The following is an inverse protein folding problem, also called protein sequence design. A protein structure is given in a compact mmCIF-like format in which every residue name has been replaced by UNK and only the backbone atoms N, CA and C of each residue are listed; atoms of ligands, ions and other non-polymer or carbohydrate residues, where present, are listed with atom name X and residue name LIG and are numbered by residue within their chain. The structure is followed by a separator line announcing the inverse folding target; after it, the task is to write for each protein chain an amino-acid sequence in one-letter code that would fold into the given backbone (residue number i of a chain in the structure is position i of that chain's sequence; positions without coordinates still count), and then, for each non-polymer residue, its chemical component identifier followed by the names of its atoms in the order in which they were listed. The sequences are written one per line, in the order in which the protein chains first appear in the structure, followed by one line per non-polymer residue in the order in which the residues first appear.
data_IF_757231856961
#
_entry.id   IF_757231856961
#
_cell.length_a   1.000
_cell.length_b   1.000
_cell.length_c   1.000
_cell.angle_alpha   90.00
_cell.angle_beta   90.00
_cell.angle_gamma   90.00
#
_symmetry.space_group_name_H-M   'P 1'
#
loop_
_entity.id
_entity.type
_entity.pdbx_description
1 polymer ?
#
# COMPACT_ATOMS: atom_id res chain seq x y z
N UNK A 1 79.00 36.54 25.49
CA UNK A 1 78.02 36.18 24.68
C UNK A 1 77.57 35.13 24.50
N UNK A 2 77.11 34.29 25.46
CA UNK A 2 76.98 33.31 25.20
C UNK A 2 75.47 32.94 24.87
N UNK A 3 74.79 32.70 23.67
CA UNK A 3 73.36 32.11 23.55
C UNK A 3 73.26 30.90 23.58
N UNK A 4 72.29 30.23 24.44
CA UNK A 4 72.39 28.88 25.00
C UNK A 4 71.54 28.27 23.56
N UNK A 5 71.72 26.81 23.67
CA UNK A 5 71.14 26.13 22.88
C UNK A 5 69.45 25.50 22.95
N UNK A 6 69.15 26.08 24.41
CA UNK A 6 67.99 25.85 25.04
C UNK A 6 66.53 26.14 24.50
N UNK A 7 67.04 27.22 23.85
CA UNK A 7 65.69 27.93 22.71
C UNK A 7 65.10 27.42 21.87
N UNK A 8 66.14 26.77 21.18
CA UNK A 8 65.62 25.79 19.70
C UNK A 8 64.94 24.72 20.11
N UNK A 9 65.18 23.91 21.06
CA UNK A 9 64.80 22.66 21.45
C UNK A 9 63.35 22.93 21.40
N UNK A 10 62.86 24.03 22.34
CA UNK A 10 61.57 24.03 22.94
C UNK A 10 60.69 25.03 21.78
N UNK A 11 61.00 25.38 20.70
CA UNK A 11 60.16 25.65 19.78
C UNK A 11 59.77 24.59 18.57
N UNK A 12 60.73 23.51 18.81
CA UNK A 12 60.36 22.21 17.74
C UNK A 12 59.62 21.31 18.26
N UNK A 13 59.68 21.30 19.73
CA UNK A 13 58.23 20.52 20.36
C UNK A 13 56.84 20.86 20.37
N UNK A 14 57.11 22.52 20.44
CA UNK A 14 56.10 22.60 20.39
C UNK A 14 54.86 23.33 18.83
N UNK A 15 55.96 23.29 17.88
CA UNK A 15 55.58 22.95 16.41
C UNK A 15 55.17 21.22 16.18
N UNK A 16 55.99 20.57 16.96
CA UNK A 16 55.41 18.92 16.47
C UNK A 16 54.10 18.51 17.43
N UNK A 17 53.75 19.69 18.21
CA UNK A 17 52.36 19.03 19.07
C UNK A 17 51.23 20.24 18.47
N UNK A 18 51.26 20.98 17.87
CA UNK A 18 50.73 21.70 17.06
C UNK A 18 50.23 21.00 15.68
N UNK A 19 51.29 20.08 15.10
CA UNK A 19 50.41 19.64 13.86
C UNK A 19 50.22 18.25 14.34
N UNK A 20 50.39 17.68 15.66
CA UNK A 20 49.69 16.40 16.06
C UNK A 20 48.11 16.47 16.18
N UNK A 21 47.98 17.55 16.81
CA UNK A 21 46.80 17.83 17.45
C UNK A 21 46.23 18.20 16.30
N UNK A 22 46.78 18.89 15.32
CA UNK A 22 45.51 19.30 14.21
C UNK A 22 45.57 17.90 13.43
N UNK A 23 46.29 16.84 13.26
CA UNK A 23 46.19 16.16 12.21
C UNK A 23 45.16 15.45 13.24
N UNK A 24 44.90 15.02 14.74
CA UNK A 24 44.07 14.25 15.49
C UNK A 24 43.15 14.63 15.31
N UNK A 25 42.52 16.20 15.39
CA UNK A 25 41.43 16.66 14.65
C UNK A 25 41.12 16.76 13.71
N UNK A 26 41.80 16.96 12.43
CA UNK A 26 41.69 16.33 11.21
C UNK A 26 41.18 15.09 11.13
N UNK A 27 41.39 13.79 11.67
CA UNK A 27 41.38 12.35 11.71
C UNK A 27 40.17 12.26 12.23
N UNK A 28 39.41 13.31 13.02
CA UNK A 28 38.29 12.96 14.11
C UNK A 28 37.20 13.77 13.31
N UNK A 29 37.47 14.85 12.68
CA UNK A 29 36.38 15.46 11.77
C UNK A 29 35.96 14.39 10.55
N UNK A 30 37.24 13.93 9.86
CA UNK A 30 37.11 12.64 9.11
C UNK A 30 36.02 11.32 9.41
N UNK A 31 36.12 11.32 10.74
CA UNK A 31 35.55 9.83 11.60
C UNK A 31 34.03 10.46 11.88
N UNK A 32 33.84 11.73 11.93
CA UNK A 32 32.17 11.86 12.21
C UNK A 32 31.74 12.09 10.67
N UNK A 33 31.94 12.24 9.83
CA UNK A 33 31.03 11.58 8.69
C UNK A 33 31.22 10.23 8.39
N UNK A 34 30.37 9.57 9.68
CA UNK A 34 29.76 8.08 9.72
C UNK A 34 29.11 8.63 8.70
N UNK A 35 29.51 7.17 7.35
CA UNK A 35 28.41 6.90 6.70
C UNK A 35 27.53 6.14 6.99
N UNK A 36 26.78 7.31 6.85
CA UNK A 36 25.33 6.89 7.78
C UNK A 36 24.65 5.66 7.10
N UNK A 37 24.44 4.11 7.86
CA UNK A 37 24.74 2.85 7.72
C UNK A 37 23.11 3.03 7.00
N UNK A 38 23.35 2.34 5.39
CA UNK A 38 21.76 2.49 4.93
C UNK A 38 20.69 1.63 5.54
N UNK A 39 19.82 1.87 6.10
CA UNK A 39 19.15 1.02 6.97
C UNK A 39 18.01 0.71 5.64
N UNK A 40 17.61 -0.63 6.72
CA UNK A 40 16.49 -1.45 5.94
C UNK A 40 15.44 -1.23 6.15
N UNK A 41 14.50 -0.63 5.33
CA UNK A 41 13.32 -0.38 5.55
C UNK A 41 11.97 -1.61 4.95
N UNK A 42 11.12 -1.74 5.35
CA UNK A 42 10.26 -3.35 4.53
C UNK A 42 8.81 -2.65 4.02
N UNK A 43 8.42 -2.95 3.13
CA UNK A 43 7.37 -2.31 2.83
C UNK A 43 6.25 -4.09 2.42
N UNK A 44 4.88 -3.44 3.14
CA UNK A 44 4.46 -4.37 3.27
C UNK A 44 3.15 -4.31 1.82
N UNK A 45 2.78 -5.42 1.28
CA UNK A 45 1.91 -5.29 0.10
C UNK A 45 1.48 -7.03 0.58
N UNK A 46 0.10 -6.91 0.20
CA UNK A 46 -1.05 -7.62 0.36
C UNK A 46 -1.25 -8.12 -1.16
N UNK A 47 -0.70 -9.55 -1.50
CA UNK A 47 -1.33 -10.15 -2.42
C UNK A 47 -3.25 -10.20 -3.06
N UNK A 48 -3.09 -9.14 -4.15
CA UNK A 48 -4.50 -9.14 -5.15
C UNK A 48 -4.52 -10.18 -5.31
N UNK A 49 -3.66 -11.23 -5.88
CA UNK A 49 -4.02 -12.33 -6.75
C UNK A 49 -3.72 -13.72 -5.47
N UNK A 50 -4.60 -14.66 -5.57
CA UNK A 50 -4.32 -15.78 -4.78
C UNK A 50 -3.82 -16.54 -5.62
N UNK A 51 -2.61 -16.99 -4.75
CA UNK A 51 -1.02 -17.77 -5.56
C UNK A 51 -0.86 -17.68 -6.49
N UNK A 52 -0.64 -15.66 -6.22
CA UNK A 52 0.14 -14.98 -7.12
C UNK A 52 1.93 -15.30 -6.37
N UNK A 53 2.79 -16.11 -6.94
CA UNK A 53 4.34 -16.56 -5.77
C UNK A 53 5.11 -15.16 -5.09
N UNK A 54 6.05 -15.25 -4.38
CA UNK A 54 6.87 -13.96 -3.74
C UNK A 54 7.03 -13.05 -4.89
N UNK A 55 8.07 -13.87 -6.10
CA UNK A 55 8.57 -13.51 -7.51
C UNK A 55 7.28 -12.62 -8.25
N UNK A 56 6.51 -13.19 -8.67
CA UNK A 56 5.81 -12.49 -9.40
C UNK A 56 5.38 -10.94 -8.48
N UNK A 57 5.06 -10.98 -6.76
CA UNK A 57 4.79 -9.46 -6.65
C UNK A 57 6.27 -9.02 -7.00
N UNK A 58 7.21 -9.41 -6.57
CA UNK A 58 8.56 -8.72 -6.28
C UNK A 58 8.60 -8.30 -8.12
N UNK A 59 8.32 -8.68 -8.62
CA UNK A 59 8.64 -7.76 -10.16
C UNK A 59 7.58 -7.14 -10.81
N UNK A 60 6.48 -7.16 -10.16
CA UNK A 60 5.72 -5.78 -10.01
C UNK A 60 6.32 -4.37 -9.28
N UNK A 61 6.83 -4.70 -7.98
CA UNK A 61 7.28 -3.48 -7.06
C UNK A 61 9.05 -3.50 -7.11
N UNK A 62 9.37 -4.18 -7.29
CA UNK A 62 10.88 -4.10 -7.64
C UNK A 62 11.55 -2.81 -8.24
N UNK A 63 10.62 -2.30 -9.26
CA UNK A 63 10.89 -1.14 -10.13
C UNK A 63 11.06 -0.06 -9.06
N UNK A 64 9.98 0.08 -8.54
CA UNK A 64 9.26 1.61 -7.31
C UNK A 64 10.38 0.85 -6.29
N UNK A 65 10.80 -0.08 -5.69
CA UNK A 65 11.45 -0.26 -4.31
C UNK A 65 12.85 0.48 -4.91
N UNK A 66 13.46 -0.28 -5.84
CA UNK A 66 14.68 0.21 -6.59
C UNK A 66 15.12 1.77 -6.67
N UNK A 67 14.32 2.34 -7.46
CA UNK A 67 13.65 3.85 -7.48
C UNK A 67 14.14 4.69 -6.02
N UNK A 68 13.54 4.00 -5.23
CA UNK A 68 13.42 4.32 -3.97
C UNK A 68 14.40 4.33 -3.29
N UNK A 69 15.28 3.60 -3.25
CA UNK A 69 16.40 3.28 -2.30
C UNK A 69 17.58 3.73 -3.31
N UNK A 70 17.76 3.69 -4.44
CA UNK A 70 18.95 4.61 -5.12
C UNK A 70 18.41 6.14 -4.81
N UNK A 71 17.36 6.86 -4.77
CA UNK A 71 17.48 8.16 -4.69
C UNK A 71 17.55 8.61 -3.15
N UNK A 72 16.92 7.77 -2.20
CA UNK A 72 17.10 7.88 -0.97
C UNK A 72 18.58 7.48 -0.22
N UNK A 73 19.11 6.57 -0.86
CA UNK A 73 20.27 5.65 -0.57
C UNK A 73 20.35 4.53 1.01
N UNK A 74 18.83 4.25 1.24
CA UNK A 74 18.22 3.55 2.30
C UNK A 74 17.70 2.58 1.51
N UNK A 75 17.76 0.99 2.04
CA UNK A 75 17.37 -0.40 1.49
C UNK A 75 16.01 -0.11 1.32
N UNK A 76 15.39 -0.62 0.49
CA UNK A 76 13.72 -0.72 0.51
C UNK A 76 13.59 -2.19 0.26
N UNK A 77 12.87 -3.06 0.71
CA UNK A 77 12.35 -4.35 0.51
C UNK A 77 11.44 -5.08 0.75
N UNK A 78 10.61 -5.74 0.06
CA UNK A 78 9.05 -6.13 -0.03
C UNK A 78 9.23 -7.55 0.49
N UNK A 79 7.77 -7.33 1.51
CA UNK A 79 7.27 -8.22 2.41
C UNK A 79 5.97 -8.77 1.97
N UNK A 80 5.83 -9.27 1.25
CA UNK A 80 4.63 -10.15 0.72
C UNK A 80 3.86 -10.64 2.05
N UNK A 81 2.59 -9.87 2.00
CA UNK A 81 1.52 -10.61 2.82
C UNK A 81 1.02 -11.11 2.66
N UNK A 82 0.50 -11.95 3.49
CA UNK A 82 -0.58 -13.35 3.39
C UNK A 82 -2.01 -13.24 3.71
N UNK A 83 -2.15 -11.78 4.68
CA UNK A 83 -4.14 -11.09 4.77
C UNK A 83 -3.98 -9.94 5.35
N UNK A 84 -4.76 -9.45 4.96
CA UNK A 84 -5.04 -7.53 5.33
C UNK A 84 -4.86 -7.70 6.77
N UNK A 85 -5.41 -8.67 7.85
CA UNK A 85 -5.46 -8.48 9.39
C UNK A 85 -3.72 -8.62 9.52
N UNK A 86 -2.60 -9.64 9.14
CA UNK A 86 -1.26 -9.37 9.00
C UNK A 86 -0.69 -8.50 8.62
N UNK A 87 -1.50 -7.88 7.82
CA UNK A 87 -0.64 -6.42 7.27
C UNK A 87 -1.07 -5.41 8.13
N UNK A 88 -2.10 -5.11 8.95
CA UNK A 88 -2.54 -4.02 9.61
C UNK A 88 -1.75 -4.80 11.06
N UNK A 89 -1.94 -5.34 11.46
CA UNK A 89 -0.76 -6.17 12.89
C UNK A 89 1.22 -5.85 12.28
N UNK A 90 1.56 -6.11 11.15
CA UNK A 90 2.89 -5.80 11.08
C UNK A 90 3.16 -4.69 10.74
N UNK A 91 2.20 -3.60 10.36
CA UNK A 91 2.80 -1.99 10.12
C UNK A 91 2.12 -1.25 11.27
N UNK A 92 0.91 -1.55 12.14
CA UNK A 92 0.91 -0.98 13.33
C UNK A 92 1.78 -1.37 14.32
N UNK A 93 2.46 -2.32 14.48
CA UNK A 93 3.83 -3.02 15.21
C UNK A 93 5.17 -2.46 14.77
N UNK A 94 5.01 -1.71 13.43
CA UNK A 94 6.28 -1.27 12.87
C UNK A 94 7.36 -2.57 12.33
N UNK A 95 6.75 -4.09 12.72
CA UNK A 95 7.73 -4.94 11.67
C UNK A 95 7.45 -4.87 10.70
N UNK A 96 6.88 -3.88 9.94
CA UNK A 96 7.10 -3.62 8.59
C UNK A 96 7.06 -1.41 8.44
N UNK A 97 7.44 -0.96 7.72
CA UNK A 97 7.96 0.42 8.38
C UNK A 97 6.84 1.23 7.00
N UNK A 98 6.75 0.70 5.98
CA UNK A 98 5.71 0.65 5.21
C UNK A 98 4.64 -0.13 4.44
N UNK A 99 3.52 0.33 4.33
CA UNK A 99 2.43 -0.31 3.80
C UNK A 99 1.82 -0.02 2.38
N UNK A 100 1.32 -0.29 1.72
CA UNK A 100 0.09 -0.76 0.75
C UNK A 100 -1.27 -0.59 0.96
N UNK A 101 -2.00 0.07 1.87
CA UNK A 101 -3.16 -0.30 2.32
C UNK A 101 -4.24 0.37 1.59
N UNK A 102 -5.29 -0.50 1.51
CA UNK A 102 -6.94 0.17 0.75
C UNK A 102 -7.79 0.43 1.89
N UNK A 103 -8.56 1.43 1.79
CA UNK A 103 -8.98 2.52 3.03
C UNK A 103 -9.50 1.91 3.74
N UNK A 104 -10.22 1.00 4.00
CA UNK A 104 -10.76 0.08 5.68
C UNK A 104 -9.37 -0.38 6.05
N UNK A 105 -8.34 -1.43 5.57
CA UNK A 105 -7.13 -1.50 6.54
C UNK A 105 -6.66 0.05 6.98
N UNK A 106 -6.60 0.58 6.07
CA UNK A 106 -5.78 1.63 6.38
C UNK A 106 -6.42 2.24 7.69
N UNK A 107 -8.12 2.77 7.94
CA UNK A 107 -8.83 3.08 8.76
C UNK A 107 -8.49 2.24 9.81
N UNK A 108 -8.04 1.40 9.91
CA UNK A 108 -8.30 -0.53 10.87
C UNK A 108 -6.85 0.35 11.30
N UNK A 109 -6.05 0.43 10.87
CA UNK A 109 -4.79 0.67 11.04
C UNK A 109 -4.36 1.96 12.01
N UNK A 110 -4.85 2.99 11.26
CA UNK A 110 -4.51 4.56 11.81
C UNK A 110 -5.48 4.58 13.15
N UNK A 111 -6.58 3.78 13.60
CA UNK A 111 -7.44 3.21 14.74
C UNK A 111 -6.15 2.82 15.86
N UNK A 112 -5.21 1.50 15.46
CA UNK A 112 -4.81 0.92 16.33
C UNK A 112 -3.09 1.81 16.48
N UNK A 113 -2.56 2.10 15.61
CA UNK A 113 -1.49 3.03 15.99
C UNK A 113 -1.98 4.53 15.02
N UNK A 114 -2.25 5.17 15.47
CA UNK A 114 -2.86 6.97 15.50
C UNK A 114 -1.79 7.55 14.76
N UNK A 115 -0.08 7.36 15.14
CA UNK A 115 1.04 7.90 14.69
C UNK A 115 1.22 7.85 13.00
N UNK A 116 0.88 6.68 12.77
CA UNK A 116 0.67 6.14 11.23
C UNK A 116 0.56 7.48 10.32
N UNK A 117 1.40 7.64 9.37
CA UNK A 117 1.44 8.88 8.27
C UNK A 117 0.88 8.13 7.04
N UNK A 118 -0.45 9.33 6.58
CA UNK A 118 -0.40 9.19 4.81
C UNK A 118 0.98 9.54 4.33
N UNK A 119 1.91 8.69 3.41
CA UNK A 119 2.45 9.47 2.29
C UNK A 119 2.21 10.13 1.53
N UNK A 120 1.40 9.17 0.85
CA UNK A 120 0.24 9.51 -0.96
C UNK A 120 -0.57 8.66 -1.08
N UNK A 121 -1.23 8.88 -1.65
CA UNK A 121 -3.00 8.03 -2.15
C UNK A 121 -2.65 7.77 -3.50
N UNK A 122 -2.96 7.04 -4.15
CA UNK A 122 -2.35 6.43 -5.80
C UNK A 122 -4.14 6.47 -6.20
N UNK A 123 -2.92 7.02 -7.80
CA UNK A 123 -4.34 7.36 -8.79
C UNK A 123 -4.27 6.15 -9.85
N UNK A 124 -5.49 6.22 -10.32
CA UNK A 124 -5.98 5.49 -11.32
C UNK A 124 -6.53 5.84 -12.29
N UNK A 125 -6.83 4.82 -13.48
CA UNK A 125 -7.00 5.30 -14.58
C UNK A 125 -9.06 5.13 -14.13
N UNK A 126 -9.64 6.20 -14.96
CA UNK A 126 -11.44 5.96 -15.01
C UNK A 126 -10.97 4.98 -16.03
N UNK A 127 -12.75 4.71 -16.66
CA UNK A 127 -13.34 3.39 -17.22
C UNK A 127 -12.94 3.57 -18.62
N UNK A 128 -12.55 4.80 -19.06
CA UNK A 128 -11.99 5.11 -20.48
C UNK A 128 -10.92 5.36 -21.28
N UNK A 129 -9.78 5.83 -19.15
CA UNK A 129 -8.55 5.69 -20.00
C UNK A 129 -8.35 7.50 -20.21
N UNK A 130 -9.03 7.85 -19.69
CA UNK A 130 -9.16 9.49 -20.01
C UNK A 130 -8.09 10.37 -19.08
N UNK A 131 -9.01 10.28 -17.63
CA UNK A 131 -8.37 11.27 -16.32
C UNK A 131 -7.78 9.81 -15.67
N UNK A 132 -6.80 10.71 -14.47
CA UNK A 132 -6.25 10.11 -13.61
C UNK A 132 -6.86 10.56 -12.45
N UNK A 133 -8.00 9.34 -11.56
CA UNK A 133 -8.42 9.53 -10.68
C UNK A 133 -8.30 9.10 -9.36
N UNK A 134 -8.46 9.66 -7.71
CA UNK A 134 -7.72 8.93 -6.45
C UNK A 134 -9.31 8.13 -5.97
N UNK A 135 -10.10 7.66 -6.76
CA UNK A 135 -11.07 6.67 -6.29
C UNK A 135 -11.34 5.43 -7.22
N UNK A 136 -11.77 4.23 -6.97
CA UNK A 136 -12.45 3.46 -7.43
C UNK A 136 -13.76 3.07 -6.54
N UNK A 137 -14.31 1.77 -7.38
CA UNK A 137 -15.71 1.52 -7.62
C UNK A 137 -15.84 0.08 -7.16
N UNK A 138 -16.40 -0.24 -6.19
CA UNK A 138 -17.11 -1.28 -5.66
C UNK A 138 -18.10 -1.60 -6.80
N UNK A 139 -18.25 -3.46 -7.09
CA UNK A 139 -19.50 -3.98 -7.87
C UNK A 139 -20.09 -5.31 -7.02
N UNK A 140 -20.85 -5.35 -7.23
CA UNK A 140 -21.36 -6.92 -6.96
C UNK A 140 -21.92 -7.20 -8.87
N UNK A 141 -21.06 -8.18 -9.29
CA UNK A 141 -20.71 -9.26 -10.43
C UNK A 141 -21.55 -10.37 -9.97
N UNK A 142 -22.32 -10.70 -11.41
CA UNK A 142 -22.90 -11.84 -11.97
C UNK A 142 -22.48 -12.21 -13.11
N UNK A 143 -22.72 -13.61 -13.60
CA UNK A 143 -22.21 -14.23 -14.70
C UNK A 143 -23.43 -13.57 -15.50
N UNK A 144 -22.80 -13.42 -17.10
CA UNK A 144 -23.39 -12.46 -18.30
C UNK A 144 -25.05 -13.37 -18.63
N UNK A 145 -24.74 -14.95 -18.02
CA UNK A 145 -25.45 -15.80 -18.61
C UNK A 145 -26.76 -16.03 -17.67
N UNK A 146 -26.70 -15.20 -16.61
CA UNK A 146 -27.89 -15.43 -14.87
C UNK A 146 -28.53 -14.31 -15.29
N UNK A 147 -29.52 -14.59 -16.63
CA UNK A 147 -30.39 -13.39 -16.99
C UNK A 147 -31.39 -13.13 -15.56
N UNK A 148 -31.84 -14.16 -14.90
CA UNK A 148 -32.43 -14.29 -13.33
C UNK A 148 -31.56 -13.17 -12.23
N UNK A 149 -30.50 -12.46 -12.89
CA UNK A 149 -30.01 -11.73 -11.15
C UNK A 149 -29.66 -10.13 -12.13
N UNK A 150 -30.77 -9.69 -12.00
CA UNK A 150 -30.88 -8.44 -12.46
C UNK A 150 -30.44 -7.19 -11.20
N UNK A 151 -30.51 -7.59 -10.10
CA UNK A 151 -30.30 -6.43 -9.08
C UNK A 151 -30.38 -7.23 -7.43
N UNK A 152 -30.66 -6.52 -6.69
CA UNK A 152 -29.99 -6.92 -5.33
C UNK A 152 -31.03 -7.94 -4.81
N UNK A 153 -32.48 -7.14 -5.26
CA UNK A 153 -33.29 -8.36 -4.47
C UNK A 153 -33.61 -10.01 -5.04
N UNK A 154 -32.64 -9.73 -6.51
CA UNK A 154 -32.83 -11.28 -7.41
C UNK A 154 -31.48 -12.23 -6.61
N UNK A 155 -30.91 -11.25 -5.66
CA UNK A 155 -30.01 -12.11 -5.05
C UNK A 155 -30.74 -12.62 -3.19
N UNK A 156 -31.42 -12.57 -3.57
CA UNK A 156 -32.31 -13.34 -2.09
C UNK A 156 -32.08 -14.85 -2.45
N UNK A 157 -31.57 -14.97 -1.16
CA UNK A 157 -31.57 -16.97 -1.01
C UNK A 157 -30.22 -17.51 -2.50
N UNK A 158 -29.32 -16.54 -3.11
CA UNK A 158 -28.43 -17.18 -3.77
C UNK A 158 -27.41 -17.21 -2.66
N UNK A 159 -25.98 -17.68 -3.51
CA UNK A 159 -24.98 -17.61 -2.88
C UNK A 159 -23.90 -16.50 -3.18
N UNK A 160 -23.10 -15.99 -2.09
CA UNK A 160 -22.54 -14.52 -2.18
C UNK A 160 -20.92 -15.20 -1.99
N UNK A 161 -19.85 -14.46 -3.02
CA UNK A 161 -18.72 -14.74 -2.36
C UNK A 161 -17.92 -12.71 -2.15
N UNK A 162 -17.55 -12.96 -0.85
CA UNK A 162 -16.82 -11.77 -0.48
C UNK A 162 -15.38 -12.03 -0.30
N UNK A 163 -14.75 -11.52 -0.03
CA UNK A 163 -13.23 -10.74 -0.40
C UNK A 163 -12.88 -11.48 1.24
N UNK A 164 -12.37 -10.50 2.07
CA UNK A 164 -12.67 -10.50 3.37
C UNK A 164 -13.35 -9.75 4.47
N UNK A 165 -13.70 -9.86 5.65
CA UNK A 165 -13.65 -8.57 6.49
C UNK A 165 -12.99 -7.57 6.30
N UNK A 166 -12.26 -7.26 6.02
CA UNK A 166 -11.07 -5.75 6.26
C UNK A 166 -11.20 -5.91 5.08
N UNK A 167 -11.87 -6.21 3.88
CA UNK A 167 -11.19 -5.62 2.55
C UNK A 167 -12.36 -4.50 1.97
N UNK A 168 -11.96 -3.55 1.60
CA UNK A 168 -12.93 -2.25 1.31
C UNK A 168 -14.13 -2.54 0.54
N UNK A 169 -13.50 -2.88 -0.51
CA UNK A 169 -14.57 -3.29 -1.70
C UNK A 169 -15.45 -4.44 -1.94
N UNK A 170 -14.57 -5.20 -1.62
CA UNK A 170 -14.93 -6.58 -1.51
C UNK A 170 -15.78 -7.05 -0.30
N UNK A 171 -15.94 -6.05 0.80
CA UNK A 171 -17.10 -6.81 1.66
C UNK A 171 -17.42 -5.56 2.55
N UNK A 172 -16.64 -4.60 3.25
CA UNK A 172 -17.23 -3.21 3.89
C UNK A 172 -18.28 -2.51 3.09
N UNK A 173 -17.82 -2.00 1.70
CA UNK A 173 -18.68 -1.05 1.13
C UNK A 173 -20.25 -2.06 0.78
N UNK A 174 -19.98 -3.38 -0.05
CA UNK A 174 -21.44 -4.08 -0.53
C UNK A 174 -22.17 -4.45 0.82
N UNK A 175 -21.17 -4.98 2.05
CA UNK A 175 -22.22 -5.12 3.35
C UNK A 175 -23.03 -3.43 3.60
N UNK A 176 -22.10 -2.38 3.59
CA UNK A 176 -22.83 -1.38 4.07
C UNK A 176 -24.36 -1.39 3.37
N UNK A 177 -24.17 -1.22 2.04
CA UNK A 177 -25.13 -1.39 0.80
C UNK A 177 -26.48 -2.25 1.42
N UNK A 178 -26.24 -3.44 1.41
CA UNK A 178 -26.81 -4.41 2.04
C UNK A 178 -27.53 -4.18 3.22
N UNK A 179 -27.12 -3.61 4.56
CA UNK A 179 -27.57 -2.98 5.50
C UNK A 179 -28.44 -1.82 4.83
N UNK A 180 -28.12 -0.86 4.63
CA UNK A 180 -28.91 0.42 4.09
C UNK A 180 -30.50 0.04 3.32
N UNK A 181 -30.28 -1.64 2.51
CA UNK A 181 -31.51 -1.64 2.07
C UNK A 181 -32.28 -3.08 3.27
N UNK A 182 -31.71 -2.76 4.68
CA UNK A 182 -32.31 -3.55 5.75
C UNK A 182 -32.01 -4.81 5.69
N UNK A 183 -30.84 -5.70 4.44
CA UNK A 183 -30.52 -7.05 4.60
C UNK A 183 -29.27 -7.06 5.64
N UNK A 184 -29.38 -8.53 6.25
CA UNK A 184 -27.90 -8.45 6.70
C UNK A 184 -27.24 -9.83 5.93
N UNK A 185 -26.03 -9.89 5.17
CA UNK A 185 -25.83 -10.95 4.70
C UNK A 185 -25.93 -12.54 4.65
N UNK A 186 -25.55 -12.53 5.97
CA UNK A 186 -26.43 -14.15 6.44
C UNK A 186 -27.67 -14.41 6.25
N UNK A 187 -28.65 -13.67 6.35
CA UNK A 187 -30.35 -13.63 6.42
C UNK A 187 -30.47 -13.71 5.13
N UNK A 188 -30.03 -13.00 3.94
CA UNK A 188 -30.05 -12.46 2.09
C UNK A 188 -29.75 -13.16 1.66
N UNK A 189 -28.53 -14.17 2.09
CA UNK A 189 -27.83 -15.10 1.20
C UNK A 189 -28.22 -16.16 1.75
N UNK A 190 -28.61 -17.29 0.62
CA UNK A 190 -28.32 -18.86 1.23
C UNK A 190 -26.95 -19.00 1.71
N UNK A 191 -25.80 -18.88 0.87
CA UNK A 191 -24.57 -18.76 1.66
C UNK A 191 -23.69 -17.63 0.99
N UNK A 192 -22.72 -17.40 2.18
CA UNK A 192 -22.05 -16.24 2.41
C UNK A 192 -20.51 -17.10 2.71
N UNK A 193 -19.55 -16.85 1.44
CA UNK A 193 -18.60 -17.05 0.94
C UNK A 193 -16.99 -15.88 1.08
N UNK A 194 -15.96 -16.69 2.09
CA UNK A 194 -15.13 -15.41 2.47
C UNK A 194 -14.17 -16.59 1.75
N UNK A 195 -13.71 -15.61 0.11
CA UNK A 195 -12.76 -16.09 -0.57
C UNK A 195 -11.53 -15.74 -1.01
N UNK A 196 -10.95 -14.89 -0.14
CA UNK A 196 -9.40 -14.42 0.59
C UNK A 196 -8.84 -13.43 -0.50
N UNK A 197 -9.55 -13.46 -1.86
CA UNK A 197 -8.58 -12.32 -2.50
C UNK A 197 -9.85 -12.00 -3.64
N UNK A 198 -9.80 -10.89 -4.25
CA UNK A 198 -10.80 -10.29 -5.33
C UNK A 198 -10.91 -11.70 -6.60
N UNK A 199 -9.09 -12.08 -7.36
CA UNK A 199 -9.19 -12.87 -7.81
C UNK A 199 -9.65 -14.29 -7.97
N UNK A 200 -9.90 -14.46 -6.78
CA UNK A 200 -10.98 -15.97 -6.37
C UNK A 200 -12.11 -15.32 -6.65
N UNK A 201 -13.08 -14.05 -5.76
CA UNK A 201 -14.21 -14.19 -6.19
C UNK A 201 -14.53 -14.04 -7.15
N UNK A 202 -13.90 -13.42 -8.70
CA UNK A 202 -14.12 -13.56 -9.64
C UNK A 202 -14.28 -15.00 -10.39
N UNK A 203 -13.18 -15.55 -9.93
CA UNK A 203 -12.67 -17.34 -10.50
C UNK A 203 -13.88 -17.73 -10.53
N UNK A 204 -14.98 -17.54 -8.75
CA UNK A 204 -15.77 -18.18 -8.52
C UNK A 204 -17.21 -17.93 -9.09
N UNK A 205 -17.20 -16.73 -9.31
CA UNK A 205 -18.08 -16.07 -10.43
C UNK A 205 -18.17 -17.02 -11.92
N UNK A 206 -17.18 -17.08 -12.83
CA UNK A 206 -16.46 -17.67 -13.76
C UNK A 206 -17.58 -18.64 -13.76
N UNK A 207 -16.51 -19.53 -12.88
CA UNK A 207 -16.52 -20.78 -12.50
C UNK A 207 -18.31 -21.35 -11.97
N UNK A 208 -19.00 -20.36 -11.88
CA UNK A 208 -20.56 -20.68 -11.31
C UNK A 208 -20.45 -21.35 -9.81
N UNK A 209 -19.29 -21.39 -8.99
CA UNK A 209 -19.24 -21.41 -7.58
C UNK A 209 -19.91 -21.04 -6.93
N UNK A 210 -20.34 -19.61 -7.05
CA UNK A 210 -21.02 -18.63 -6.30
C UNK A 210 -21.99 -17.87 -7.51
N UNK A 211 -23.21 -17.63 -6.67
CA UNK A 211 -24.29 -17.01 -8.17
C UNK A 211 -23.65 -15.36 -8.04
N UNK A 212 -22.99 -14.95 -7.38
CA UNK A 212 -22.65 -13.05 -6.74
C UNK A 212 -21.17 -13.09 -6.43
N UNK A 213 -20.77 -11.99 -6.87
CA UNK A 213 -19.36 -11.77 -5.77
C UNK A 213 -19.18 -10.17 -5.98
N UNK A 214 -18.61 -9.81 -4.68
CA UNK A 214 -17.96 -8.43 -4.60
C UNK A 214 -16.69 -8.47 -4.95
N UNK A 215 -16.34 -7.38 -5.66
CA UNK A 215 -14.74 -6.41 -6.43
C UNK A 215 -15.05 -5.46 -6.75
N UNK A 216 -14.08 -4.99 -7.17
CA UNK A 216 -13.20 -3.26 -7.98
C UNK A 216 -13.30 -3.25 -9.61
N UNK A 217 -13.33 -2.41 -9.77
CA UNK A 217 -13.03 -2.31 -11.05
C UNK A 217 -11.57 -2.70 -11.81
N UNK A 218 -10.58 -2.31 -11.57
CA UNK A 218 -9.47 -3.31 -11.75
C UNK A 218 -9.58 -4.42 -11.80
N UNK A 219 -9.90 -5.58 -10.87
CA UNK A 219 -10.08 -6.56 -10.54
C UNK A 219 -11.19 -7.08 -11.60
N UNK A 220 -12.45 -6.88 -11.88
CA UNK A 220 -13.18 -6.91 -12.77
C UNK A 220 -12.52 -7.18 -14.52
N UNK A 221 -11.80 -5.64 -14.57
CA UNK A 221 -11.18 -5.62 -15.69
C UNK A 221 -10.01 -6.95 -15.83
N UNK A 222 -9.30 -7.37 -14.86
CA UNK A 222 -8.26 -8.52 -15.19
C UNK A 222 -8.53 -9.98 -15.12
N UNK A 223 -9.79 -9.93 -14.23
CA UNK A 223 -10.87 -11.03 -14.96
C UNK A 223 -11.18 -11.08 -16.04
N UNK A 224 -11.90 -10.29 -16.66
CA UNK A 224 -12.38 -10.27 -18.00
C UNK A 224 -11.18 -10.55 -19.00
N UNK A 225 -9.87 -10.20 -19.09
CA UNK A 225 -9.08 -10.42 -19.81
C UNK A 225 -8.78 -12.14 -19.70
N UNK A 226 -8.93 -12.44 -18.32
CA UNK A 226 -8.04 -13.68 -17.95
C UNK A 226 -9.49 -14.99 -18.19
N UNK A 227 -10.70 -14.58 -17.97
CA UNK A 227 -11.82 -15.49 -18.27
C UNK A 227 -13.13 -15.17 -19.68
N UNK A 228 -12.66 -13.95 -20.59
CA UNK A 228 -13.20 -13.50 -21.02
C UNK A 228 -14.51 -12.67 -20.18
N UNK A 229 -15.12 -11.78 -21.07
CA UNK A 229 -16.47 -10.82 -21.10
C UNK A 229 -17.65 -11.97 -20.25
N UNK A 230 -17.65 -12.61 -19.45
CA UNK A 230 -18.83 -13.47 -18.86
C UNK A 230 -19.09 -12.50 -17.43
N UNK A 231 -18.74 -11.57 -17.12
CA UNK A 231 -18.86 -11.20 -15.59
C UNK A 231 -20.45 -9.74 -16.41
N UNK A 232 -21.37 -9.34 -15.68
CA UNK A 232 -22.27 -8.16 -15.59
C UNK A 232 -22.16 -7.61 -14.35
N UNK A 233 -21.85 -6.76 -14.07
CA UNK A 233 -22.45 -5.71 -12.77
C UNK A 233 -23.90 -5.62 -12.77
N UNK A 234 -23.96 -5.65 -11.44
CA UNK A 234 -26.32 -5.30 -10.85
C UNK A 234 -26.04 -4.37 -9.93
N UNK A 235 -24.92 -3.91 -9.44
CA UNK A 235 -24.06 -3.04 -8.67
C UNK A 235 -23.47 -2.37 -8.29
N UNK A 236 -23.00 -0.82 -8.49
CA UNK A 236 -22.03 -0.28 -8.48
C UNK A 236 -22.00 0.78 -6.89
N UNK A 237 -21.08 0.81 -6.10
CA UNK A 237 -20.92 2.01 -5.09
C UNK A 237 -20.80 3.01 -5.98
N UNK A 238 -20.78 4.21 -5.31
CA UNK A 238 -20.36 6.14 -4.98
C UNK A 238 -18.96 6.04 -4.93
N UNK A 239 -18.11 6.41 -5.58
CA UNK A 239 -16.53 6.72 -5.30
C UNK A 239 -15.71 6.15 -4.21
N UNK A 240 -15.35 5.38 -4.08
CA UNK A 240 -14.25 5.21 -2.84
C UNK A 240 -12.85 5.43 -2.70
N UNK A 241 -12.16 6.10 -2.10
CA UNK A 241 -10.61 6.57 -1.49
C UNK A 241 -10.03 5.64 -2.29
N UNK A 242 -9.12 5.83 -3.42
CA UNK A 242 -7.81 4.89 -3.40
C UNK A 242 -6.96 4.35 -2.52
N UNK A 243 -6.07 3.71 -2.61
CA UNK A 243 -5.24 3.03 -1.67
C UNK A 243 -3.90 4.04 -1.42
N UNK A 244 -3.89 3.73 -0.28
CA UNK A 244 -2.41 4.87 0.28
C UNK A 244 -1.32 4.06 0.78
N UNK A 245 -0.24 4.72 0.16
CA UNK A 245 1.21 4.38 1.09
C UNK A 245 1.32 4.65 2.02
N UNK A 246 1.17 4.45 3.66
CA UNK A 246 1.50 4.57 5.16
C UNK A 246 2.72 4.65 5.45
N UNK A 247 3.16 5.34 6.16
CA UNK A 247 4.53 4.98 7.00
C UNK A 247 4.51 4.97 8.69
N UNK A 248 5.07 3.84 8.89
CA UNK A 248 4.99 4.05 10.47
C UNK A 248 5.95 5.05 10.99
N UNK A 249 5.80 5.52 11.89
CA UNK A 249 6.66 6.32 12.87
C UNK A 249 8.54 6.33 12.99
N UNK A 250 8.73 5.00 12.86
CA UNK A 250 9.96 4.62 12.60
C UNK A 250 10.85 5.10 11.48
N UNK A 251 9.72 5.59 10.66
CA UNK A 251 10.67 6.64 9.60
C UNK A 251 10.69 7.99 9.90
N UNK A 252 11.61 8.48 9.73
CA UNK A 252 11.63 10.01 10.00
C UNK A 252 11.50 10.59 9.57
N UNK A 253 10.78 11.98 9.84
CA UNK A 253 9.90 12.87 9.32
C UNK A 253 10.53 13.56 8.04
N UNK A 254 11.38 13.52 8.18
CA UNK A 254 12.98 13.93 6.70
C UNK A 254 12.67 12.94 5.41
N UNK A 255 12.74 12.03 6.23
CA UNK A 255 12.77 10.08 5.14
C UNK A 255 11.24 10.05 4.31
N UNK A 256 10.58 10.21 5.66
CA UNK A 256 8.67 10.46 5.00
C UNK A 256 8.89 11.61 4.08
N UNK A 257 8.80 12.90 4.05
CA UNK A 257 8.97 14.14 3.32
C UNK A 257 9.75 13.60 1.81
N UNK A 258 11.18 13.14 1.92
CA UNK A 258 11.75 12.28 0.67
C UNK A 258 10.82 11.59 -0.09
N UNK A 259 10.66 10.75 0.69
CA UNK A 259 9.80 9.49 -0.18
C UNK A 259 8.06 10.03 -0.91
N UNK A 260 7.95 11.08 -0.10
CA UNK A 260 6.47 11.83 -0.64
C UNK A 260 7.14 12.28 -1.97
N UNK A 261 7.80 12.98 -1.85
CA UNK A 261 7.95 13.61 -3.07
C UNK A 261 8.73 12.91 -4.55
N UNK A 262 9.21 12.02 -3.96
CA UNK A 262 9.68 10.66 -5.18
C UNK A 262 9.04 9.68 -5.37
N UNK A 263 7.81 9.68 -5.09
CA UNK A 263 6.37 8.62 -5.06
C UNK A 263 5.47 9.71 -6.19
N UNK A 264 5.31 11.18 -5.55
CA UNK A 264 4.43 12.28 -6.24
C UNK A 264 4.95 12.57 -8.01
N UNK A 265 6.75 12.29 -8.19
CA UNK A 265 7.55 12.27 -9.25
C UNK A 265 7.66 10.91 -9.84
N UNK A 266 7.26 9.72 -9.50
CA UNK A 266 7.54 8.46 -9.61
C UNK A 266 7.29 8.40 -11.62
N UNK A 267 8.39 8.28 -12.31
CA UNK A 267 7.93 7.82 -13.45
C UNK A 267 7.08 6.75 -14.04
N UNK A 268 6.43 6.73 -15.22
CA UNK A 268 5.06 5.93 -15.46
C UNK A 268 5.58 4.78 -15.49
N UNK A 269 7.00 4.50 -16.46
CA UNK A 269 7.55 2.62 -16.59
C UNK A 269 8.09 2.64 -15.17
N UNK A 270 8.24 2.95 -14.33
CA UNK A 270 8.44 2.36 -13.10
C UNK A 270 6.94 1.71 -12.34
N UNK A 271 5.87 2.23 -12.68
CA UNK A 271 4.64 1.78 -12.30
C UNK A 271 3.55 0.86 -12.91
N UNK A 272 4.70 0.46 -14.22
CA UNK A 272 4.14 -0.60 -15.25
C UNK A 272 3.42 -1.77 -14.67
N UNK A 273 2.22 -2.55 -14.96
CA UNK A 273 1.64 -3.35 -14.45
C UNK A 273 1.24 -3.11 -12.71
N UNK A 274 1.54 -2.32 -12.25
CA UNK A 274 0.32 -1.93 -11.26
C UNK A 274 -1.02 -1.39 -11.40
N UNK A 275 -2.04 -1.10 -10.71
CA UNK A 275 -2.90 -0.76 -10.74
C UNK A 275 -3.16 0.86 -10.61
N UNK A 276 -1.78 1.39 -10.09
CA UNK A 276 -1.51 2.88 -9.70
C UNK A 276 -1.09 2.87 -10.66
N UNK A 277 -1.20 4.52 -11.21
CA UNK A 277 -0.55 5.14 -12.76
C UNK A 277 -0.32 6.89 -12.13
N UNK A 278 0.30 6.83 -10.64
CA UNK A 278 0.56 8.03 -10.20
C UNK A 278 0.53 7.70 -8.84
N UNK A 279 0.68 9.05 -8.18
CA UNK A 279 0.36 9.71 -6.52
C UNK A 279 -0.54 10.79 -6.87
N UNK A 280 -0.97 10.60 -5.53
CA UNK A 280 -1.44 12.35 -5.06
C UNK A 280 -1.60 12.54 -3.69
N UNK A 281 -1.47 13.93 -2.97
CA UNK A 281 -1.27 14.14 -1.65
C UNK A 281 -2.93 14.02 -0.95
N UNK A 282 -3.44 13.60 -0.06
CA UNK A 282 -4.71 13.21 0.27
C UNK A 282 -4.27 13.38 1.96
N UNK A 283 -5.31 14.47 2.70
CA UNK A 283 -5.15 13.98 3.69
C UNK A 283 -6.15 12.84 4.93
N UNK A 284 -5.93 12.77 5.39
CA UNK A 284 -6.31 12.13 6.36
C UNK A 284 -7.82 11.48 6.54
N UNK A 285 -8.33 13.09 6.41
CA UNK A 285 -9.84 13.31 6.37
C UNK A 285 -10.53 12.73 5.18
N UNK A 286 -9.56 12.62 4.19
CA UNK A 286 -10.14 11.90 2.52
C UNK A 286 -11.11 10.57 2.52
N UNK A 287 -10.24 9.72 4.10
CA UNK A 287 -10.90 8.59 4.44
C UNK A 287 -11.93 8.53 5.26
N UNK A 288 -12.39 9.67 5.62
CA UNK A 288 -13.81 9.74 6.83
C UNK A 288 -14.57 8.64 6.48
N UNK A 289 -15.38 8.85 5.49
CA UNK A 289 -16.53 7.98 4.73
C UNK A 289 -16.25 6.90 5.10
N UNK A 290 -15.53 6.39 4.68
CA UNK A 290 -14.74 4.45 5.23
C UNK A 290 -14.56 4.53 6.88
N UNK A 291 -14.10 5.74 7.31
CA UNK A 291 -14.37 5.23 8.80
C UNK A 291 -15.28 5.18 9.57
N UNK A 292 -16.50 6.12 8.98
CA UNK A 292 -18.02 6.24 9.49
C UNK A 292 -18.89 4.69 9.48
N UNK A 293 -18.59 4.14 8.15
CA UNK A 293 -18.72 2.64 7.71
C UNK A 293 -18.03 1.34 8.74
N UNK A 294 -17.16 2.25 9.39
CA UNK A 294 -16.60 0.92 10.32
C UNK A 294 -16.78 0.66 11.34
N UNK A 295 -17.65 1.91 11.99
CA UNK A 295 -18.35 1.97 13.26
C UNK A 295 -19.30 1.37 13.61
#
# INVERSE_FOLDING_TARGET
MSFTLNSMWNLNRLFGQIHLVAVLASANLLLQTGFARAETYWVGVVPWQKGQTSDEIDRLYIPLLKLLSQKTGQTFKLKAMTSYEGTIAEITSGRIQLAMLSPAPYVKAKRENPKLAILVTELSWNADKTVKQDSYRSHILVRKDRADLTDLESLAGKSMGFVSVESTSGYLIPVAYLKSQKHSPEKFFSKVNKLGSHPAVTDAIAAGSVDAGATWDFNWQQAVKKNGDVFRSIWQSDPIPNLCIVAHPLISSALQKKLRSLLLEVPDDVLQGLSTVGYTVKADSFYDGIRKLSE
#
